data_IF_932654888689
#
_entry.id   IF_932654888689
#
_cell.length_a   1.000
_cell.length_b   1.000
_cell.length_c   1.000
_cell.angle_alpha   90.00
_cell.angle_beta   90.00
_cell.angle_gamma   90.00
#
_symmetry.space_group_name_H-M   'P 1'
#
loop_
_entity.id
_entity.type
_entity.pdbx_description
1 polymer ?
#
# COMPACT_ATOMS: atom_id res chain seq x y z
N UNK A 1 31.89 -10.26 -53.52
CA UNK A 1 31.48 -9.57 -52.32
C UNK A 1 30.24 -9.78 -51.85
N UNK A 2 30.17 -10.79 -51.06
CA UNK A 2 28.50 -11.00 -50.23
C UNK A 2 28.67 -9.72 -49.32
N UNK A 3 27.57 -9.59 -49.27
CA UNK A 3 27.59 -8.55 -48.05
C UNK A 3 26.77 -9.61 -46.97
N UNK A 4 27.43 -10.16 -45.89
CA UNK A 4 26.34 -10.89 -45.05
C UNK A 4 25.51 -9.65 -43.75
N UNK A 5 24.35 -8.80 -43.96
CA UNK A 5 23.26 -8.45 -43.56
C UNK A 5 23.12 -9.31 -41.82
N UNK A 6 23.89 -8.91 -40.91
CA UNK A 6 23.77 -9.21 -39.74
C UNK A 6 22.48 -8.74 -39.14
N UNK A 7 21.36 -9.37 -38.93
CA UNK A 7 20.14 -8.79 -38.66
C UNK A 7 20.74 -9.16 -36.99
N UNK A 8 20.20 -8.38 -36.41
CA UNK A 8 20.40 -8.31 -34.75
C UNK A 8 19.28 -7.81 -34.25
N UNK A 9 18.89 -9.08 -33.78
CA UNK A 9 17.51 -9.46 -32.90
C UNK A 9 17.69 -8.68 -31.97
N UNK A 10 16.55 -7.80 -31.78
CA UNK A 10 16.55 -7.09 -30.48
C UNK A 10 15.78 -7.77 -29.43
N UNK A 11 16.14 -9.01 -28.89
CA UNK A 11 15.24 -9.40 -28.05
C UNK A 11 14.43 -8.51 -27.13
N UNK A 12 13.20 -7.72 -27.56
CA UNK A 12 12.14 -7.35 -26.03
C UNK A 12 12.39 -7.54 -25.16
N UNK A 13 13.36 -7.58 -24.30
CA UNK A 13 12.95 -7.41 -22.97
C UNK A 13 11.63 -7.21 -22.12
N UNK A 14 10.86 -8.06 -21.70
CA UNK A 14 9.36 -7.83 -20.93
C UNK A 14 9.99 -7.17 -19.58
N UNK A 15 8.99 -6.35 -18.97
CA UNK A 15 9.20 -5.33 -17.88
C UNK A 15 9.29 -6.27 -17.20
N UNK A 16 9.54 -6.43 -15.57
CA UNK A 16 9.12 -7.32 -14.60
C UNK A 16 8.54 -6.49 -13.85
N UNK A 17 7.56 -7.71 -13.39
CA UNK A 17 6.44 -6.79 -12.39
C UNK A 17 6.68 -7.88 -11.14
N UNK A 18 5.78 -7.38 -10.38
CA UNK A 18 5.68 -7.45 -8.64
C UNK A 18 5.22 -7.18 -7.97
N UNK A 19 5.02 -8.13 -6.83
CA UNK A 19 4.37 -7.24 -5.56
C UNK A 19 5.64 -6.53 -4.34
N UNK A 20 5.24 -5.33 -3.87
CA UNK A 20 6.12 -4.91 -2.89
C UNK A 20 5.69 -4.46 -1.86
N UNK A 21 5.82 -5.60 -0.72
CA UNK A 21 5.59 -4.70 0.52
C UNK A 21 6.33 -4.05 1.67
N UNK A 22 5.68 -3.62 2.27
CA UNK A 22 6.84 -2.35 3.57
C UNK A 22 6.41 -2.81 4.80
N UNK A 23 7.16 -3.34 5.41
CA UNK A 23 7.38 -3.93 6.99
C UNK A 23 8.62 -3.30 7.68
N UNK A 24 8.52 -2.72 8.76
CA UNK A 24 9.49 -1.90 9.38
C UNK A 24 9.15 -2.02 10.83
N UNK A 25 9.57 -1.63 12.06
CA UNK A 25 9.86 -0.98 12.91
C UNK A 25 9.10 -2.15 14.06
N UNK A 26 8.15 -2.74 14.23
CA UNK A 26 7.46 -3.83 14.99
C UNK A 26 7.50 -4.98 14.50
N UNK A 27 7.73 -6.05 15.51
CA UNK A 27 7.43 -7.09 14.56
C UNK A 27 6.44 -7.69 14.64
N UNK A 28 5.09 -6.80 14.28
CA UNK A 28 4.03 -7.33 14.37
C UNK A 28 3.63 -6.70 12.47
N UNK A 29 4.66 -6.15 12.79
CA UNK A 29 4.56 -5.71 10.86
C UNK A 29 5.08 -6.52 10.08
N UNK A 30 6.25 -7.36 10.81
CA UNK A 30 7.01 -8.73 10.04
C UNK A 30 5.54 -10.19 9.81
N UNK A 31 5.32 -10.21 10.74
CA UNK A 31 4.21 -11.02 10.76
C UNK A 31 3.02 -11.15 9.60
N UNK A 32 2.39 -9.55 9.78
CA UNK A 32 1.10 -8.87 8.64
C UNK A 32 1.96 -9.26 7.34
N UNK A 33 3.04 -9.18 6.98
CA UNK A 33 4.00 -8.64 5.63
C UNK A 33 4.20 -10.62 5.60
N UNK A 34 4.43 -11.10 6.65
CA UNK A 34 3.80 -13.14 6.02
C UNK A 34 2.94 -13.20 5.66
N UNK A 35 2.05 -12.86 6.46
CA UNK A 35 0.38 -13.67 6.00
C UNK A 35 -0.16 -12.92 4.83
N UNK A 36 0.17 -11.87 4.19
CA UNK A 36 -0.12 -11.31 2.87
C UNK A 36 0.73 -11.88 1.70
N UNK A 37 2.33 -12.05 2.13
CA UNK A 37 2.94 -12.96 1.07
C UNK A 37 2.55 -14.20 1.35
N UNK A 38 2.27 -14.91 1.97
CA UNK A 38 1.64 -16.41 2.39
C UNK A 38 0.15 -16.60 1.44
N UNK A 39 -1.14 -14.92 1.80
CA UNK A 39 -2.22 -15.54 1.16
C UNK A 39 -2.15 -15.35 -0.67
N UNK A 40 -0.95 -14.03 -0.82
CA UNK A 40 -0.94 -14.07 -2.47
C UNK A 40 -0.13 -15.27 -2.82
N UNK A 41 1.16 -15.81 -2.30
CA UNK A 41 1.31 -17.10 -2.66
C UNK A 41 0.34 -18.49 -2.77
N UNK A 42 -0.64 -18.57 -1.99
CA UNK A 42 -1.47 -19.58 -2.01
C UNK A 42 -2.78 -19.24 -3.14
N UNK A 43 -2.93 -17.97 -3.45
CA UNK A 43 -3.83 -18.00 -4.32
C UNK A 43 -3.03 -17.41 -6.01
N UNK A 44 -1.77 -17.11 -5.95
CA UNK A 44 -1.15 -16.45 -7.37
C UNK A 44 0.23 -17.20 -7.25
N UNK A 45 0.74 -18.59 -7.28
CA UNK A 45 1.60 -19.01 -7.21
C UNK A 45 3.21 -18.23 -7.88
N UNK A 46 3.00 -17.64 -8.96
CA UNK A 46 3.69 -17.45 -9.89
C UNK A 46 4.07 -15.47 -9.64
N UNK A 47 3.12 -14.76 -8.62
CA UNK A 47 3.17 -13.51 -8.94
C UNK A 47 4.68 -13.68 -7.96
N UNK A 48 5.44 -12.48 -8.51
CA UNK A 48 6.86 -12.27 -7.66
C UNK A 48 6.79 -11.14 -6.46
N UNK A 49 7.33 -11.91 -5.13
CA UNK A 49 6.86 -10.83 -3.94
C UNK A 49 8.26 -10.40 -3.36
N UNK A 50 8.52 -9.04 -3.41
CA UNK A 50 9.42 -8.09 -2.38
C UNK A 50 8.97 -7.96 -1.40
N UNK A 51 9.77 -8.34 0.09
CA UNK A 51 9.18 -7.66 1.35
C UNK A 51 10.38 -6.70 1.47
N UNK A 52 10.33 -5.33 1.78
CA UNK A 52 11.48 -4.13 2.20
C UNK A 52 10.94 -3.80 3.89
N UNK A 53 12.30 -4.35 4.34
CA UNK A 53 12.73 -4.64 5.91
C UNK A 53 13.51 -3.75 6.55
N UNK A 54 13.29 -2.95 7.75
CA UNK A 54 14.37 -2.23 8.36
C UNK A 54 15.53 -3.35 8.87
N UNK A 55 15.57 -4.16 9.15
CA UNK A 55 16.19 -4.89 9.98
C UNK A 55 15.82 -6.54 9.27
N UNK A 56 16.14 -6.88 8.17
CA UNK A 56 15.80 -8.35 7.59
C UNK A 56 16.50 -9.38 8.73
N UNK A 57 17.26 -9.31 8.97
CA UNK A 57 18.05 -10.44 10.26
C UNK A 57 16.76 -11.03 11.19
N UNK A 58 16.51 -9.74 12.10
CA UNK A 58 15.21 -9.87 12.84
C UNK A 58 13.85 -9.98 12.04
N UNK A 59 13.52 -9.98 11.24
CA UNK A 59 12.21 -9.80 10.47
C UNK A 59 12.48 -11.37 10.34
N UNK A 60 13.25 -12.07 9.48
CA UNK A 60 13.73 -13.70 9.25
C UNK A 60 13.50 -14.19 10.80
N UNK A 61 14.23 -13.50 11.78
CA UNK A 61 13.99 -14.57 12.90
C UNK A 61 12.78 -14.49 13.59
N UNK A 62 11.61 -13.42 13.29
CA UNK A 62 10.36 -13.45 13.74
C UNK A 62 9.33 -14.51 12.51
N UNK A 63 10.12 -14.66 11.46
CA UNK A 63 9.26 -14.94 10.59
C UNK A 63 10.33 -15.77 9.52
N UNK A 64 10.90 -16.83 9.85
CA UNK A 64 12.00 -18.21 9.39
C UNK A 64 11.98 -18.33 8.36
N UNK A 65 10.53 -18.80 7.82
CA UNK A 65 9.63 -19.71 7.39
C UNK A 65 9.19 -18.65 5.99
N UNK A 66 9.45 -17.10 5.96
CA UNK A 66 8.99 -16.31 4.94
C UNK A 66 9.36 -16.41 3.46
N UNK A 67 10.67 -16.96 3.55
CA UNK A 67 11.30 -17.22 2.27
C UNK A 67 10.82 -18.40 0.84
N UNK A 68 9.82 -19.03 2.00
CA UNK A 68 9.10 -20.04 0.96
C UNK A 68 8.05 -19.30 0.45
N UNK A 69 7.49 -17.94 0.55
CA UNK A 69 6.63 -17.03 -0.22
C UNK A 69 6.72 -16.10 -0.59
N UNK A 70 8.26 -15.30 -0.19
CA UNK A 70 9.15 -14.44 -1.08
C UNK A 70 9.68 -14.73 -2.12
N UNK A 71 10.11 -14.20 -3.11
CA UNK A 71 11.52 -13.96 -4.15
C UNK A 71 12.55 -13.21 -3.53
N UNK A 72 12.35 -12.06 -3.29
CA UNK A 72 13.74 -11.03 -2.44
C UNK A 72 13.16 -10.50 -1.58
N UNK A 73 14.25 -10.57 -0.47
CA UNK A 73 14.40 -9.24 0.34
C UNK A 73 14.85 -8.06 0.04
N UNK A 74 14.31 -6.70 0.49
CA UNK A 74 15.20 -5.53 0.46
C UNK A 74 15.42 -4.99 1.89
N UNK A 75 16.66 -3.98 1.74
CA UNK A 75 16.62 -3.30 2.92
C UNK A 75 16.08 -1.62 2.74
N UNK A 76 15.52 -1.27 3.94
CA UNK A 76 15.20 0.34 3.83
C UNK A 76 16.45 0.91 5.12
N UNK A 77 16.91 1.83 4.63
CA UNK A 77 17.51 2.80 5.12
C UNK A 77 17.17 3.08 6.62
N UNK A 78 17.67 3.02 7.59
CA UNK A 78 17.11 3.64 8.92
C UNK A 78 17.04 5.12 8.93
N UNK A 79 17.92 5.77 7.92
CA UNK A 79 17.36 7.13 7.97
C UNK A 79 16.01 7.51 7.19
N UNK A 80 15.53 6.62 6.20
CA UNK A 80 14.06 6.86 5.78
C UNK A 80 13.33 6.86 6.71
N UNK A 81 13.30 5.51 7.84
CA UNK A 81 12.49 5.24 8.54
C UNK A 81 12.01 5.95 9.70
N UNK A 82 13.05 6.94 10.32
CA UNK A 82 13.33 7.87 11.38
C UNK A 82 13.01 9.18 11.22
N UNK A 83 12.94 9.67 12.17
CA UNK A 83 12.39 10.89 12.19
C UNK A 83 13.00 11.62 13.66
N UNK A 84 13.72 11.83 14.23
CA UNK A 84 14.18 12.38 15.07
C UNK A 84 14.23 11.13 16.61
N UNK A 85 14.83 9.68 15.53
CA UNK A 85 14.49 8.60 16.88
C UNK A 85 13.13 8.03 16.88
N UNK A 86 12.15 9.09 16.17
CA UNK A 86 10.59 8.47 16.16
C UNK A 86 10.93 8.21 15.00
N UNK A 87 9.46 7.01 15.31
CA UNK A 87 9.32 6.40 13.50
C UNK A 87 8.40 6.53 12.64
N UNK A 88 8.37 6.79 11.67
CA UNK A 88 8.09 7.92 10.63
C UNK A 88 7.59 7.44 9.70
N UNK A 89 6.12 6.28 9.21
CA UNK A 89 5.67 5.93 8.05
C UNK A 89 5.45 6.26 6.80
N UNK A 90 5.20 8.13 7.17
CA UNK A 90 4.98 8.76 5.95
C UNK A 90 6.24 8.53 5.72
N UNK A 91 7.46 8.86 6.02
CA UNK A 91 8.76 9.56 5.62
C UNK A 91 9.02 7.72 4.65
N UNK A 92 8.97 6.80 4.96
CA UNK A 92 9.45 5.69 4.14
C UNK A 92 8.50 5.70 3.15
N UNK A 93 7.41 5.36 2.97
CA UNK A 93 6.18 6.12 2.29
C UNK A 93 7.00 6.94 0.87
N UNK A 94 6.80 8.22 1.05
CA UNK A 94 6.97 9.05 0.20
C UNK A 94 8.63 8.85 -0.44
N UNK A 95 9.39 8.13 0.40
CA UNK A 95 10.54 7.33 -0.07
C UNK A 95 10.51 6.41 -0.92
N UNK A 96 9.31 5.83 -1.14
CA UNK A 96 8.97 4.26 -1.30
C UNK A 96 9.71 4.13 -3.21
N UNK A 97 10.02 4.60 -4.17
CA UNK A 97 10.10 5.12 -5.40
C UNK A 97 11.27 4.71 -5.33
N UNK A 98 12.39 4.74 -3.97
CA UNK A 98 13.78 4.60 -4.19
C UNK A 98 14.23 2.93 -4.21
N UNK A 99 13.15 2.25 -3.32
CA UNK A 99 13.48 0.92 -3.20
C UNK A 99 12.88 0.09 -4.16
N UNK A 100 12.07 0.56 -4.87
CA UNK A 100 10.82 -0.52 -6.09
C UNK A 100 12.40 -1.03 -6.60
N UNK A 101 11.45 -2.72 -6.42
CA UNK A 101 12.41 -3.82 -7.50
C UNK A 101 12.10 -4.26 -8.47
N UNK A 102 11.33 -3.57 -9.19
CA UNK A 102 10.77 -4.36 -10.15
C UNK A 102 9.97 -2.81 -11.25
N UNK A 103 10.45 -2.98 -12.72
CA UNK A 103 9.61 -1.88 -13.55
C UNK A 103 8.66 -1.57 -13.05
N UNK A 104 7.71 -2.48 -12.65
CA UNK A 104 5.88 -2.25 -12.72
C UNK A 104 5.98 -2.94 -11.30
N UNK A 105 5.32 -2.36 -10.26
CA UNK A 105 5.57 -2.85 -8.77
C UNK A 105 3.94 -2.26 -8.35
N UNK A 106 3.40 -3.53 -7.99
CA UNK A 106 2.20 -3.69 -7.21
C UNK A 106 2.45 -3.38 -5.38
N UNK A 107 2.51 -1.68 -4.77
CA UNK A 107 2.69 -1.97 -3.51
C UNK A 107 1.50 -1.88 -2.17
N UNK A 108 1.65 -2.93 -1.54
CA UNK A 108 0.70 -3.33 -0.79
C UNK A 108 1.32 -2.67 0.69
N UNK A 109 0.46 -2.11 1.51
CA UNK A 109 0.31 -2.45 2.72
C UNK A 109 0.00 -3.46 3.70
N UNK A 110 0.58 -3.49 4.78
CA UNK A 110 1.26 -5.48 5.32
C UNK A 110 -0.22 -5.42 5.72
N UNK A 111 -0.99 -4.72 6.53
CA UNK A 111 -2.12 -5.03 7.13
C UNK A 111 -3.74 -5.66 5.65
N UNK A 112 -3.31 -5.99 4.96
CA UNK A 112 -4.16 -7.15 3.85
C UNK A 112 -3.79 -8.42 3.83
N UNK A 113 -4.64 -8.85 3.06
CA UNK A 113 -4.49 -10.45 2.60
C UNK A 113 -5.11 -10.32 1.09
N UNK A 114 -4.64 -10.99 0.44
CA UNK A 114 -5.25 -11.53 -0.72
C UNK A 114 -6.45 -13.04 -0.72
N UNK A 115 -7.58 -12.79 -1.29
CA UNK A 115 -8.30 -13.22 -0.91
C UNK A 115 -9.02 -14.17 -2.35
N UNK A 116 -8.14 -14.25 -2.96
CA UNK A 116 -8.07 -14.79 -4.36
C UNK A 116 -7.01 -14.46 -5.47
N UNK A 117 -6.55 -14.98 -6.77
CA UNK A 117 -5.74 -14.85 -7.39
C UNK A 117 -5.60 -13.61 -7.72
N UNK A 118 -4.78 -12.64 -7.54
CA UNK A 118 -4.71 -11.52 -7.58
C UNK A 118 -3.71 -11.09 -9.39
N UNK A 119 -3.18 -12.20 -10.07
CA UNK A 119 -2.87 -12.10 -11.51
C UNK A 119 -3.38 -11.34 -12.16
N UNK A 120 -5.06 -11.42 -12.37
CA UNK A 120 -5.89 -10.58 -13.36
C UNK A 120 -5.87 -8.83 -13.14
N UNK A 121 -6.29 -8.98 -11.79
CA UNK A 121 -5.58 -7.11 -10.98
C UNK A 121 -5.03 -6.98 -11.55
N UNK A 122 -3.39 -7.46 -12.07
CA UNK A 122 -1.99 -7.20 -12.13
C UNK A 122 -1.96 -7.18 -13.64
N UNK A 123 -2.77 -7.69 -14.07
CA UNK A 123 -2.96 -7.79 -15.83
C UNK A 123 -4.16 -6.73 -16.69
N UNK A 124 -4.54 -6.09 -15.69
CA UNK A 124 -5.74 -4.67 -15.74
C UNK A 124 -4.67 -3.70 -15.66
N UNK A 125 -4.17 -3.60 -14.42
CA UNK A 125 -3.23 -2.59 -13.88
C UNK A 125 -2.44 -1.95 -15.04
N UNK A 126 -1.77 -3.38 -15.44
CA UNK A 126 -0.57 -3.24 -16.70
C UNK A 126 -1.15 -2.29 -18.25
N UNK A 127 -2.41 -3.41 -17.95
CA UNK A 127 -3.36 -2.79 -19.51
C UNK A 127 -3.39 -1.26 -19.48
N UNK A 128 -3.99 -0.66 -18.40
CA UNK A 128 -4.09 0.57 -18.00
C UNK A 128 -3.54 1.60 -18.65
N UNK A 129 -2.19 1.21 -19.13
CA UNK A 129 -1.15 2.02 -19.84
C UNK A 129 -0.63 3.27 -18.39
N UNK A 130 -1.36 3.18 -17.36
CA UNK A 130 -0.95 4.90 -16.47
C UNK A 130 -0.10 3.79 -15.96
N UNK A 131 1.04 4.93 -15.24
CA UNK A 131 2.29 4.80 -14.61
C UNK A 131 1.87 5.10 -13.23
N UNK A 132 1.35 5.72 -12.76
CA UNK A 132 0.61 5.48 -11.37
C UNK A 132 -1.19 5.67 -10.99
N UNK A 133 -1.10 4.78 -10.18
CA UNK A 133 -2.49 4.13 -10.11
C UNK A 133 -2.46 3.89 -8.48
N UNK A 134 -3.87 4.29 -7.79
CA UNK A 134 -4.12 4.14 -5.99
C UNK A 134 -5.64 4.12 -5.65
N UNK A 135 -6.08 3.39 -5.39
CA UNK A 135 -7.27 3.74 -4.52
C UNK A 135 -7.45 5.16 -4.77
N UNK A 136 -8.78 5.36 -5.17
CA UNK A 136 -8.90 7.21 -5.52
C UNK A 136 -10.55 7.26 -4.65
N UNK A 137 -10.58 7.65 -3.46
CA UNK A 137 -12.06 8.03 -2.51
C UNK A 137 -13.04 9.48 -3.30
N UNK A 138 -11.73 10.25 -3.87
CA UNK A 138 -12.66 10.93 -4.52
C UNK A 138 -11.78 12.21 -5.12
N UNK A 139 -12.63 13.60 -5.03
CA UNK A 139 -11.49 14.50 -5.44
C UNK A 139 -12.33 16.13 -5.00
N UNK A 140 -11.33 16.39 -5.49
CA UNK A 140 -11.02 17.82 -4.58
C UNK A 140 -10.83 18.70 -5.05
N UNK A 141 -11.92 20.16 -4.99
CA UNK A 141 -11.45 21.86 -5.34
C UNK A 141 -11.46 22.94 -4.48
N UNK A 142 -11.24 23.52 -4.74
CA UNK A 142 -10.73 25.13 -3.59
C UNK A 142 -12.37 25.07 -3.06
N UNK A 143 -13.35 25.18 -3.98
CA UNK A 143 -14.59 25.86 -3.77
C UNK A 143 -15.45 24.43 -2.72
N UNK A 144 -14.80 23.45 -3.09
CA UNK A 144 -15.81 22.16 -2.74
C UNK A 144 -15.31 21.88 -0.96
N UNK A 145 -13.97 22.63 -1.05
CA UNK A 145 -13.04 22.45 0.72
C UNK A 145 -13.42 22.40 2.29
N UNK A 146 -14.85 23.41 2.13
CA UNK A 146 -15.25 23.11 3.53
C UNK A 146 -16.54 22.03 3.80
N UNK A 147 -17.21 21.52 2.72
CA UNK A 147 -17.94 20.84 3.14
C UNK A 147 -17.61 19.34 2.77
N UNK A 148 -16.52 18.90 2.47
CA UNK A 148 -16.15 17.59 2.34
C UNK A 148 -15.46 17.02 3.26
N UNK A 149 -16.37 16.29 4.00
CA UNK A 149 -16.03 15.73 5.42
C UNK A 149 -15.19 14.65 5.25
N UNK A 150 -14.38 14.32 3.83
CA UNK A 150 -13.97 13.28 3.55
C UNK A 150 -12.04 13.62 3.48
N UNK A 151 -11.65 14.57 3.45
CA UNK A 151 -10.71 14.81 2.89
C UNK A 151 -9.80 14.63 4.60
N UNK A 152 -9.19 13.64 4.36
CA UNK A 152 -8.74 12.56 5.79
C UNK A 152 -8.06 13.16 6.71
N UNK A 153 -6.92 14.16 6.11
CA UNK A 153 -5.48 14.78 6.91
C UNK A 153 -5.99 16.20 7.18
N UNK A 154 -5.95 17.04 6.34
CA UNK A 154 -5.99 18.56 6.77
C UNK A 154 -7.74 18.88 5.74
N UNK A 155 -7.68 20.47 5.81
CA UNK A 155 -8.66 21.12 5.20
C UNK A 155 -7.93 21.33 3.69
N UNK A 156 -9.23 20.98 2.61
CA UNK A 156 -8.64 21.51 1.20
C UNK A 156 -8.10 23.30 1.31
N UNK A 157 -8.89 24.26 2.12
CA UNK A 157 -8.48 25.31 1.87
C UNK A 157 -7.37 26.11 2.67
N UNK A 158 -6.65 24.92 3.22
CA UNK A 158 -5.47 24.94 4.37
C UNK A 158 -4.09 24.45 3.40
N UNK A 159 -4.48 23.17 2.78
CA UNK A 159 -3.97 22.93 1.50
C UNK A 159 -3.62 23.87 0.93
N UNK A 160 -4.53 24.37 0.17
CA UNK A 160 -4.01 24.86 -1.24
C UNK A 160 -3.55 26.39 -0.38
N UNK A 161 -4.04 26.99 0.21
CA UNK A 161 -2.93 28.15 0.99
C UNK A 161 -1.63 27.83 1.06
N UNK A 162 -1.46 26.36 2.32
CA UNK A 162 -0.50 26.48 2.61
C UNK A 162 1.15 26.22 1.30
N UNK A 163 0.32 25.28 0.09
CA UNK A 163 1.24 24.54 -0.90
C UNK A 163 1.34 25.53 -2.11
N UNK A 164 0.54 26.59 -1.78
CA UNK A 164 0.56 27.84 -3.17
C UNK A 164 -0.23 27.27 -4.38
N UNK A 165 -1.57 26.25 -3.96
CA UNK A 165 -2.09 25.77 -5.33
C UNK A 165 -2.95 25.93 -5.92
N UNK A 166 -2.60 26.44 -7.18
CA UNK A 166 -3.69 27.02 -8.26
C UNK A 166 -5.02 26.50 -7.95
N UNK A 167 -5.92 27.78 -8.19
CA UNK A 167 -7.33 27.00 -7.24
C UNK A 167 -8.15 26.19 -8.64
N UNK A 168 -7.84 26.33 -9.81
CA UNK A 168 -7.98 25.57 -11.19
C UNK A 168 -7.72 23.76 -10.93
N UNK A 169 -6.43 23.59 -9.75
CA UNK A 169 -6.46 22.51 -9.42
C UNK A 169 -7.28 21.58 -8.95
N UNK A 170 -7.11 20.33 -9.35
CA UNK A 170 -8.46 18.82 -8.60
C UNK A 170 -7.50 18.14 -8.02
N UNK A 171 -7.40 18.03 -6.74
CA UNK A 171 -6.34 17.15 -6.05
C UNK A 171 -7.04 15.79 -5.94
N UNK A 172 -6.84 14.60 -6.05
CA UNK A 172 -7.39 13.47 -5.88
C UNK A 172 -7.50 12.85 -4.44
N UNK A 173 -7.78 12.40 -3.91
CA UNK A 173 -7.52 11.75 -2.21
C UNK A 173 -7.69 10.28 -2.59
N UNK A 174 -6.36 9.91 -2.41
CA UNK A 174 -5.85 8.65 -1.88
C UNK A 174 -5.63 8.10 -1.15
N UNK A 175 -6.19 6.74 -1.28
CA UNK A 175 -5.69 5.67 0.17
C UNK A 175 -4.40 4.95 -0.62
N UNK A 176 -3.23 5.51 0.45
CA UNK A 176 -1.68 4.75 -0.05
C UNK A 176 -1.88 3.32 0.23
N UNK A 177 -2.82 2.57 0.56
CA UNK A 177 -2.86 1.22 1.14
C UNK A 177 -2.41 0.22 -0.31
N UNK A 178 -2.91 0.46 -1.57
CA UNK A 178 -2.38 -0.12 -2.61
C UNK A 178 -1.84 1.26 -3.86
N UNK A 179 -1.01 0.81 -4.54
CA UNK A 179 -0.44 1.46 -5.44
C UNK A 179 0.65 0.81 -6.36
N UNK A 180 -0.23 1.13 -7.63
CA UNK A 180 0.92 0.86 -8.78
C UNK A 180 1.64 1.94 -9.19
N UNK A 181 2.81 1.43 -9.42
CA UNK A 181 3.76 2.06 -9.97
C UNK A 181 4.99 1.79 -10.59
N UNK A 182 4.67 2.42 -12.16
CA UNK A 182 5.52 1.90 -12.80
C UNK A 182 6.45 2.51 -12.85
N UNK A 183 8.06 1.89 -13.05
CA UNK A 183 9.08 2.90 -12.90
C UNK A 183 9.14 3.74 -14.48
N UNK A 184 9.47 5.29 -14.06
CA UNK A 184 10.01 6.12 -15.31
C UNK A 184 9.66 7.50 -14.80
N UNK A 185 9.73 8.81 -16.05
CA UNK A 185 9.85 9.89 -15.38
C UNK A 185 8.59 10.42 -14.74
N UNK A 186 7.05 9.85 -15.19
CA UNK A 186 6.19 10.49 -14.22
C UNK A 186 5.81 10.10 -13.03
N UNK A 187 6.61 8.63 -12.64
CA UNK A 187 5.91 8.23 -11.41
C UNK A 187 7.28 8.95 -10.57
N UNK A 188 8.33 8.79 -10.51
CA UNK A 188 9.28 8.97 -10.11
C UNK A 188 9.24 11.37 -10.16
N UNK A 189 8.44 11.82 -10.53
CA UNK A 189 8.13 13.64 -10.23
C UNK A 189 7.31 13.32 -9.48
N UNK A 190 6.03 13.00 -9.39
CA UNK A 190 5.43 12.84 -8.73
C UNK A 190 5.59 12.27 -7.07
N UNK A 191 6.82 10.95 -7.15
CA UNK A 191 7.50 10.61 -5.82
C UNK A 191 8.06 11.85 -5.17
N UNK A 192 9.49 12.58 -6.19
CA UNK A 192 9.89 13.59 -5.85
C UNK A 192 9.53 15.23 -5.40
N UNK A 193 8.07 15.36 -5.82
CA UNK A 193 7.42 16.08 -5.46
C UNK A 193 7.01 15.74 -3.86
N UNK A 194 5.87 14.78 -4.21
CA UNK A 194 5.81 14.56 -2.84
C UNK A 194 6.86 14.25 -1.11
N UNK A 195 8.10 13.93 -1.77
CA UNK A 195 9.07 13.57 -0.78
C UNK A 195 9.44 15.05 -0.81
N UNK A 196 9.75 16.08 -1.68
CA UNK A 196 9.98 18.33 -1.36
C UNK A 196 9.10 18.21 -0.90
N UNK A 197 8.15 18.14 -0.57
CA UNK A 197 7.15 18.83 -0.28
C UNK A 197 6.49 18.15 1.47
N UNK A 198 7.13 17.01 1.48
CA UNK A 198 7.15 16.22 2.78
C UNK A 198 8.17 17.07 3.79
N UNK A 199 9.85 17.40 3.40
CA UNK A 199 10.85 17.38 4.15
C UNK A 199 10.74 19.10 4.25
N UNK A 200 10.53 19.81 3.07
CA UNK A 200 10.74 21.35 3.07
C UNK A 200 9.45 22.15 3.06
N UNK A 201 8.48 21.66 3.14
CA UNK A 201 7.21 22.64 3.23
C UNK A 201 6.40 21.45 4.00
N UNK A 202 6.53 21.10 5.37
CA UNK A 202 5.50 19.89 5.91
C UNK A 202 4.28 21.19 6.59
N UNK A 203 2.91 20.66 6.31
CA UNK A 203 2.40 21.25 6.89
C UNK A 203 1.68 21.46 8.24
N UNK A 204 1.62 22.47 8.66
CA UNK A 204 1.77 23.02 9.91
C UNK A 204 0.58 21.76 11.26
N UNK A 205 1.14 21.09 12.01
CA UNK A 205 -0.02 20.06 12.88
C UNK A 205 -0.98 20.70 13.48
N UNK A 206 -1.31 21.72 13.66
CA UNK A 206 -2.66 22.59 13.98
C UNK A 206 -3.45 22.69 12.77
N UNK A 207 -3.10 22.41 11.53
CA UNK A 207 -3.99 22.57 10.32
C UNK A 207 -4.30 21.27 9.81
N UNK A 208 -4.13 19.77 10.71
CA UNK A 208 -4.41 18.91 10.26
C UNK A 208 -5.47 18.21 11.01
N UNK A 209 -6.89 18.11 10.53
CA UNK A 209 -7.68 17.41 10.93
C UNK A 209 -7.42 16.10 11.82
N UNK A 210 -6.59 15.48 11.90
CA UNK A 210 -6.18 13.87 12.93
C UNK A 210 -4.66 14.22 12.89
N UNK A 211 -4.46 14.03 14.63
CA UNK A 211 -3.22 13.88 15.27
C UNK A 211 -2.94 12.59 14.50
N UNK A 212 -1.93 12.38 13.92
CA UNK A 212 -1.22 11.34 13.56
C UNK A 212 -0.24 10.95 14.09
N UNK A 213 -0.16 9.88 15.28
CA UNK A 213 1.08 9.73 15.69
C UNK A 213 2.21 9.20 15.62
N UNK A 214 2.46 9.55 14.53
CA UNK A 214 3.91 9.17 13.96
C UNK A 214 4.70 10.21 12.97
N UNK A 215 4.27 11.07 12.68
CA UNK A 215 5.36 11.76 11.37
C UNK A 215 4.00 12.79 10.56
N UNK A 216 4.18 13.03 9.83
CA UNK A 216 3.20 13.27 8.66
C UNK A 216 2.52 12.40 7.56
N UNK A 217 1.22 12.26 7.37
CA UNK A 217 0.50 11.51 6.24
C UNK A 217 1.03 11.34 5.06
N UNK A 218 1.45 10.20 4.42
CA UNK A 218 2.23 10.47 3.27
C UNK A 218 1.25 10.80 2.58
N UNK A 219 -0.44 10.61 2.50
CA UNK A 219 -1.23 10.56 1.04
C UNK A 219 -1.60 11.94 0.78
N UNK A 220 -1.32 13.18 2.35
CA UNK A 220 -1.53 14.30 1.89
C UNK A 220 -0.60 15.12 0.75
N UNK A 221 0.37 14.29 0.74
CA UNK A 221 1.25 14.72 0.14
C UNK A 221 1.82 14.30 -1.48
N UNK A 222 1.52 13.23 -1.46
CA UNK A 222 1.09 12.26 -2.51
C UNK A 222 -0.60 12.94 -3.19
N UNK A 223 -1.26 13.48 -2.51
CA UNK A 223 -2.34 14.01 -2.96
C UNK A 223 -1.65 15.70 -4.06
N UNK A 224 -1.26 15.85 -3.72
CA UNK A 224 -0.83 17.74 -3.49
C UNK A 224 0.27 17.48 -4.56
N UNK A 225 1.41 16.19 -4.92
CA UNK A 225 1.92 16.09 -5.68
C UNK A 225 1.11 15.71 -7.35
N UNK A 226 0.19 14.62 -6.84
CA UNK A 226 -0.82 14.38 -8.16
C UNK A 226 -1.39 15.62 -8.89
N UNK A 227 -1.96 16.38 -7.91
CA UNK A 227 -2.95 17.47 -8.44
C UNK A 227 -2.24 18.77 -9.51
N UNK A 228 -0.14 18.82 -8.48
CA UNK A 228 0.30 19.67 -9.03
C UNK A 228 0.64 19.05 -11.20
N UNK A 229 1.36 17.63 -10.70
CA UNK A 229 1.15 17.20 -12.29
C UNK A 229 -0.11 16.67 -12.69
N UNK A 230 -1.48 16.94 -12.60
CA UNK A 230 -2.36 16.94 -13.33
C UNK A 230 -2.57 15.02 -13.45
N UNK A 231 -2.47 14.62 -12.59
CA UNK A 231 -2.41 12.98 -12.42
C UNK A 231 -3.41 12.79 -11.78
N UNK A 232 -4.66 11.78 -12.93
CA UNK A 232 -5.90 11.01 -12.14
C UNK A 232 -5.44 9.33 -11.94
N UNK A 233 -5.09 9.01 -10.02
CA UNK A 233 -4.42 8.20 -10.00
C UNK A 233 -5.77 6.75 -10.08
N UNK A 234 -6.93 7.27 -10.48
CA UNK A 234 -8.30 6.45 -10.74
C UNK A 234 -8.40 5.86 -11.88
N UNK A 235 -8.62 4.03 -11.58
CA UNK A 235 -9.11 3.10 -12.29
C UNK A 235 -10.35 3.43 -12.32
N UNK A 236 -11.18 3.90 -13.69
CA UNK A 236 -12.47 3.48 -13.54
C UNK A 236 -13.15 2.84 -13.08
N UNK A 237 -12.65 1.23 -13.11
CA UNK A 237 -13.34 0.24 -12.79
C UNK A 237 -13.31 0.29 -11.39
N UNK A 238 -12.66 0.93 -10.70
CA UNK A 238 -12.77 0.50 -9.14
C UNK A 238 -12.76 2.03 -8.28
N UNK A 239 -13.24 2.90 -8.72
CA UNK A 239 -13.45 4.10 -8.15
C UNK A 239 -15.01 4.52 -7.57
N UNK A 240 -16.13 3.25 -7.52
CA UNK A 240 -17.03 3.49 -6.77
C UNK A 240 -16.98 3.17 -5.43
N UNK A 241 -17.45 3.94 -4.68
CA UNK A 241 -17.85 3.56 -3.27
C UNK A 241 -18.83 2.65 -3.29
N UNK A 242 -19.43 1.89 -4.60
CA UNK A 242 -20.82 1.27 -4.05
C UNK A 242 -20.06 -0.57 -4.01
N UNK A 243 -20.49 -0.71 -2.85
CA UNK A 243 -19.99 -1.79 -2.60
C UNK A 243 -20.51 -3.26 -3.04
N UNK A 244 -21.09 -2.78 -3.76
CA UNK A 244 -22.09 -3.75 -4.56
C UNK A 244 -21.23 -4.58 -5.90
N UNK A 245 -20.69 -2.92 -6.55
CA UNK A 245 -19.81 -3.83 -7.72
C UNK A 245 -18.41 -4.62 -8.01
N UNK A 246 -17.74 -4.64 -6.48
CA UNK A 246 -16.13 -5.22 -6.30
C UNK A 246 -15.69 -4.00 -6.41
N UNK A 247 -14.11 -4.89 -6.38
CA UNK A 247 -12.85 -3.50 -6.66
C UNK A 247 -11.73 -4.45 -6.19
N UNK A 248 -10.64 -3.61 -6.70
CA UNK A 248 -9.38 -4.13 -6.28
C UNK A 248 -9.23 -5.04 -4.65
N UNK A 249 -9.38 -3.55 -4.01
CA UNK A 249 -9.48 -3.87 -2.28
C UNK A 249 -10.63 -3.42 -1.69
N UNK A 250 -10.87 -4.57 -0.63
CA UNK A 250 -11.98 -4.01 0.40
C UNK A 250 -11.58 -3.77 1.45
N UNK A 251 -12.20 -2.33 2.19
CA UNK A 251 -11.70 -2.01 3.45
C UNK A 251 -12.95 -2.81 4.34
N UNK A 252 -12.39 -3.10 5.52
CA UNK A 252 -13.02 -3.78 6.82
C UNK A 252 -14.00 -2.95 7.45
N UNK A 253 -13.74 -1.52 7.41
CA UNK A 253 -14.75 -0.23 7.63
C UNK A 253 -15.54 -0.34 7.05
N UNK A 254 -15.74 -1.05 5.70
CA UNK A 254 -17.40 -0.84 5.01
C UNK A 254 -18.00 -2.27 5.26
N UNK A 255 -18.79 -1.71 6.46
CA UNK A 255 -19.45 -2.73 6.82
C UNK A 255 -20.70 -2.99 5.77
N UNK A 256 -20.97 -4.10 6.25
CA UNK A 256 -22.48 -5.02 5.71
C UNK A 256 -21.59 -6.53 4.24
N UNK A 257 -20.62 -6.38 4.14
CA UNK A 257 -20.22 -7.35 3.29
C UNK A 257 -20.59 -8.66 4.15
N UNK A 258 -20.47 -9.99 3.73
CA UNK A 258 -19.94 -11.59 4.17
C UNK A 258 -19.03 -11.94 3.60
N UNK A 259 -18.50 -12.65 4.10
CA UNK A 259 -17.31 -12.98 4.04
C UNK A 259 -17.24 -13.96 2.25
N UNK A 260 -18.31 -14.38 1.71
CA UNK A 260 -18.60 -15.06 0.33
C UNK A 260 -18.71 -13.77 -0.39
N UNK A 261 -19.25 -12.40 -0.17
CA UNK A 261 -19.16 -11.40 -1.16
C UNK A 261 -18.02 -10.77 -1.41
N UNK A 262 -17.08 -11.05 -0.46
CA UNK A 262 -16.11 -10.00 -0.49
C UNK A 262 -14.77 -10.63 -1.57
N UNK A 263 -14.91 -12.44 -0.77
CA UNK A 263 -14.10 -13.30 -1.83
C UNK A 263 -14.24 -13.25 -3.44
N UNK A 264 -15.38 -13.18 -3.56
CA UNK A 264 -16.12 -13.16 -4.77
C UNK A 264 -15.61 -11.58 -5.73
N UNK A 265 -16.07 -10.63 -5.03
CA UNK A 265 -16.07 -9.21 -5.50
C UNK A 265 -14.71 -8.66 -5.68
N UNK A 266 -13.91 -8.68 -4.84
CA UNK A 266 -12.67 -8.00 -4.38
C UNK A 266 -11.47 -9.10 -4.45
N UNK A 267 -10.21 -8.75 -4.73
CA UNK A 267 -8.80 -9.61 -4.66
C UNK A 267 -8.15 -9.18 -3.40
N UNK A 268 -8.37 -8.32 -2.68
CA UNK A 268 -7.62 -7.47 -1.53
C UNK A 268 -8.72 -7.55 -0.51
N UNK A 269 -8.48 -8.25 1.04
CA UNK A 269 -9.29 -7.73 2.23
C UNK A 269 -8.25 -6.88 2.75
N UNK A 270 -8.33 -5.35 2.80
CA UNK A 270 -7.16 -4.46 3.80
C UNK A 270 -7.72 -4.21 5.65
N UNK A 271 -7.04 -4.75 6.44
CA UNK A 271 -7.96 -4.54 7.47
C UNK A 271 -6.97 -2.81 8.18
N UNK A 272 -7.75 -2.12 7.28
CA UNK A 272 -7.11 -0.60 7.62
C UNK A 272 -7.20 -0.59 9.02
N UNK A 273 -6.29 0.97 9.51
CA UNK A 273 -6.27 1.08 11.08
C UNK A 273 -5.10 1.29 11.54
N UNK A 274 -4.28 0.50 11.28
CA UNK A 274 -2.87 0.88 11.92
C UNK A 274 -2.83 -0.22 13.16
N UNK A 275 -2.35 0.77 14.17
CA UNK A 275 -2.58 0.07 16.07
C UNK A 275 -3.97 -1.00 16.07
N UNK A 276 -5.42 -1.04 15.25
CA UNK A 276 -6.58 -1.16 15.43
C UNK A 276 -6.91 -2.39 14.63
N UNK A 277 -5.71 -3.11 14.18
CA UNK A 277 -6.15 -4.24 13.75
C UNK A 277 -7.48 -4.81 14.37
N UNK A 278 -8.91 -5.24 14.01
CA UNK A 278 -9.89 -5.09 14.86
C UNK A 278 -9.61 -6.56 14.90
N UNK A 279 -8.42 -7.25 16.39
CA UNK A 279 -8.12 -8.62 15.92
C UNK A 279 -9.05 -9.81 15.75
N UNK A 280 -10.11 -9.78 16.10
CA UNK A 280 -11.26 -10.43 16.12
C UNK A 280 -11.37 -10.65 14.17
N UNK A 281 -12.00 -9.71 13.68
CA UNK A 281 -12.23 -10.08 12.06
C UNK A 281 -10.98 -10.91 11.57
N UNK A 282 -9.47 -10.17 11.63
CA UNK A 282 -8.43 -10.78 11.33
C UNK A 282 -8.53 -11.98 12.06
N UNK A 283 -8.56 -12.06 12.82
CA UNK A 283 -8.48 -13.75 12.99
C UNK A 283 -9.24 -14.60 12.75
N UNK A 284 -10.62 -14.55 12.37
CA UNK A 284 -11.68 -15.32 12.03
C UNK A 284 -11.31 -15.24 10.26
N UNK A 285 -10.76 -14.28 9.61
CA UNK A 285 -10.75 -13.97 8.38
C UNK A 285 -9.21 -15.12 8.46
N UNK A 286 -8.00 -15.26 8.91
CA UNK A 286 -6.92 -16.19 8.53
C UNK A 286 -7.33 -17.68 8.98
N UNK A 287 -8.39 -17.69 10.46
CA UNK A 287 -8.83 -19.15 10.41
C UNK A 287 -9.58 -19.26 9.74
N UNK A 288 -10.40 -19.23 8.82
CA UNK A 288 -11.24 -19.32 7.38
C UNK A 288 -10.63 -19.90 6.23
N UNK A 289 -9.54 -18.95 6.06
CA UNK A 289 -8.43 -18.90 5.16
C UNK A 289 -7.61 -19.90 5.30
N UNK A 290 -6.91 -20.06 6.29
CA UNK A 290 -5.97 -21.00 6.73
C UNK A 290 -6.17 -22.01 7.21
N UNK A 291 -7.66 -22.61 7.50
CA UNK A 291 -7.96 -23.77 8.52
C UNK A 291 -7.88 -24.85 7.19
N UNK A 292 -8.01 -25.11 6.36
CA UNK A 292 -7.44 -26.15 5.20
C UNK A 292 -5.92 -26.23 5.56
N UNK A 293 -4.76 -24.99 5.61
CA UNK A 293 -4.11 -25.51 5.34
C UNK A 293 -2.81 -25.26 7.12
N UNK A 294 -3.97 -25.33 7.82
CA UNK A 294 -3.32 -25.15 9.54
C UNK A 294 -2.53 -26.08 9.73
N UNK A 295 -2.58 -27.31 9.18
CA UNK A 295 -0.85 -28.20 9.03
C UNK A 295 -0.16 -28.09 8.67
N UNK A 296 0.03 -27.23 7.72
CA UNK A 296 1.48 -26.78 7.12
C UNK A 296 2.31 -25.59 7.45
N UNK A 297 1.56 -24.41 7.95
CA UNK A 297 2.02 -23.32 8.42
C UNK A 297 2.27 -23.34 10.23
N UNK A 298 3.05 -24.28 10.99
CA UNK A 298 2.75 -24.59 12.29
C UNK A 298 2.16 -23.80 12.98
N UNK A 299 1.62 -24.12 13.52
CA UNK A 299 0.57 -23.48 14.67
C UNK A 299 1.19 -22.17 15.35
N UNK A 300 2.02 -22.08 15.74
CA UNK A 300 2.69 -21.11 16.42
C UNK A 300 2.87 -19.81 15.87
N UNK A 301 2.99 -19.44 14.69
CA UNK A 301 2.76 -18.54 14.02
C UNK A 301 1.53 -17.27 14.22
N UNK A 302 0.59 -18.37 13.84
CA UNK A 302 -1.43 -18.01 13.87
C UNK A 302 -1.45 -17.60 15.56
N UNK A 303 -0.93 -18.85 16.44
CA UNK A 303 -1.02 -18.82 18.08
C UNK A 303 -0.71 -17.46 17.97
N UNK A 304 0.77 -16.41 17.73
CA UNK A 304 1.58 -15.13 18.19
C UNK A 304 0.45 -14.19 17.56
N UNK A 305 0.18 -14.68 16.37
CA UNK A 305 -0.90 -13.36 15.86
C UNK A 305 -2.08 -12.91 16.67
N UNK A 306 -2.66 -14.03 16.63
CA UNK A 306 -3.96 -14.42 18.00
C UNK A 306 -3.46 -14.24 18.75
N UNK A 307 -2.72 -13.94 19.85
CA UNK A 307 -2.35 -13.40 21.29
C UNK A 307 -1.94 -12.08 21.29
N UNK A 308 -1.48 -11.46 20.06
CA UNK A 308 -0.75 -10.39 20.29
C UNK A 308 -2.16 -9.29 19.84
N UNK A 309 -2.96 -9.89 19.48
CA UNK A 309 -4.37 -8.94 19.06
C UNK A 309 -5.12 -9.45 20.45
N UNK A 310 -5.08 -10.40 21.05
CA UNK A 310 -5.68 -10.55 22.66
C UNK A 310 -5.38 -9.39 23.79
N UNK A 311 -3.91 -9.76 23.48
CA UNK A 311 -3.36 -8.60 24.75
C UNK A 311 -3.38 -7.14 24.62
N UNK A 312 -3.67 -6.88 23.34
CA UNK A 312 -3.94 -5.68 23.42
C UNK A 312 -5.50 -5.42 23.32
N UNK A 313 -6.48 -6.57 23.66
CA UNK A 313 -7.95 -5.79 23.65
C UNK A 313 -7.73 -5.80 25.55
N UNK A 314 -7.22 -7.01 26.17
CA UNK A 314 -7.32 -7.50 27.40
C UNK A 314 -6.76 -6.47 28.10
N UNK A 315 -5.88 -5.60 27.65
CA UNK A 315 -4.80 -3.85 28.43
C UNK A 315 -5.95 -2.73 28.99
N UNK A 316 -6.78 -3.07 27.88
CA UNK A 316 -8.07 -2.19 28.05
C UNK A 316 -7.57 -0.45 27.93
N UNK A 317 -5.99 -0.26 27.31
CA UNK A 317 -5.57 1.06 27.25
C UNK A 317 -6.10 1.62 25.81
N UNK A 318 -7.53 2.41 25.48
CA UNK A 318 -8.23 3.32 24.74
C UNK A 318 -7.27 4.37 24.12
#
# INVERSE_FOLDING_TARGET
MNEQSTSTTTQSITPSTGVVLLAFGKPQYYWAAYNLAFSIRKHSPNVKITVLFDDPIKALSHCHDLMQYINHIGHIALEDIYTNKKLDPGKVKVNLYKYLPYDRNLYLDVDAIAVKDIQPMIDELTQSGKDYISHCVGYHTIDKGRDFKEMQWAWADKMWAHFNLLESYVMPAINSSMQWIVKGSQAEAIYRTAKDLYFNNPIPIKDLRMKWGGGQPDELYMNVALAIHGIDPALKAYTKNDSSEGGMIHFAMQRGLSFQDITENYYLQSYYGGAGFTPRFYIDWLDRMLAADFKAIGKRHIYLISRIAQNKYADGKR
#
